data_IF_136102387921
#
_entry.id   IF_136102387921
#
_cell.length_a   1.000
_cell.length_b   1.000
_cell.length_c   1.000
_cell.angle_alpha   90.00
_cell.angle_beta   90.00
_cell.angle_gamma   90.00
#
_symmetry.space_group_name_H-M   'P 1'
#
loop_
_entity.id
_entity.type
_entity.pdbx_description
1 polymer ?
#
# COMPACT_ATOMS: atom_id res chain seq x y z
N UNK A 1 -5.06 4.80 44.98
CA UNK A 1 -3.80 4.59 44.27
C UNK A 1 -3.99 5.59 42.73
N UNK A 2 -2.98 6.18 43.24
CA UNK A 2 -3.39 7.30 42.13
C UNK A 2 -2.19 7.35 41.15
N UNK A 3 -2.42 7.16 39.70
CA UNK A 3 -1.66 7.19 38.35
C UNK A 3 -1.34 8.35 38.38
N UNK A 4 0.10 8.86 38.96
CA UNK A 4 0.59 10.58 38.47
C UNK A 4 0.51 10.11 37.10
N UNK A 5 -0.26 11.24 36.27
CA UNK A 5 0.25 11.49 35.05
C UNK A 5 1.48 12.00 35.01
N UNK A 6 2.31 11.64 34.26
CA UNK A 6 3.94 12.34 33.85
C UNK A 6 3.08 13.95 33.86
N UNK A 7 3.92 14.50 34.36
CA UNK A 7 3.97 16.56 34.21
C UNK A 7 4.34 16.60 32.91
N UNK A 8 3.66 17.44 32.63
CA UNK A 8 3.74 18.28 31.64
C UNK A 8 5.16 19.36 31.06
N UNK A 9 5.77 18.63 30.52
CA UNK A 9 6.89 19.49 30.33
C UNK A 9 6.14 20.23 28.82
N UNK A 10 5.58 21.39 28.84
CA UNK A 10 5.39 22.54 28.00
C UNK A 10 6.54 23.46 27.58
N UNK A 11 7.22 22.53 26.84
CA UNK A 11 8.32 22.58 25.90
C UNK A 11 7.03 23.44 24.67
N UNK A 12 7.12 24.73 24.54
CA UNK A 12 6.84 25.26 23.36
C UNK A 12 7.02 24.52 22.05
N UNK A 13 6.65 23.57 21.63
CA UNK A 13 7.35 23.04 20.10
C UNK A 13 7.07 24.82 19.07
N UNK A 14 7.78 25.01 19.43
CA UNK A 14 8.26 26.05 18.23
C UNK A 14 7.79 25.35 16.46
N UNK A 15 6.50 24.74 16.27
CA UNK A 15 6.40 24.90 14.89
C UNK A 15 7.49 24.48 14.23
N UNK A 16 8.26 23.88 14.13
CA UNK A 16 10.01 23.27 13.34
C UNK A 16 8.76 23.54 11.38
N UNK A 17 9.01 25.09 11.08
CA UNK A 17 7.91 24.82 9.63
C UNK A 17 8.84 24.27 9.05
N UNK A 18 10.14 24.01 8.95
CA UNK A 18 10.57 22.71 8.06
C UNK A 18 10.13 21.20 7.94
N UNK A 19 9.73 20.93 9.48
CA UNK A 19 9.35 19.90 10.00
C UNK A 19 8.14 19.56 9.14
N UNK A 20 7.00 20.93 9.66
CA UNK A 20 5.90 21.03 8.91
C UNK A 20 5.73 20.32 7.22
N UNK A 21 6.89 21.30 6.70
CA UNK A 21 7.11 21.08 5.30
C UNK A 21 7.32 20.48 4.93
N UNK A 22 8.31 18.75 5.87
CA UNK A 22 8.63 17.60 5.34
C UNK A 22 7.22 16.73 5.25
N UNK A 23 6.79 17.35 6.71
CA UNK A 23 5.41 16.32 6.72
C UNK A 23 4.36 16.79 5.49
N UNK A 24 3.77 17.86 5.22
CA UNK A 24 3.60 17.87 4.09
C UNK A 24 3.73 17.44 2.53
N UNK A 25 5.23 17.36 2.27
CA UNK A 25 5.83 16.88 1.06
C UNK A 25 5.40 15.27 1.39
N UNK A 26 5.69 14.36 2.59
CA UNK A 26 5.24 13.25 2.76
C UNK A 26 3.61 12.80 2.88
N UNK A 27 3.17 13.39 3.19
CA UNK A 27 1.32 13.37 3.07
C UNK A 27 0.92 13.57 1.92
N UNK A 28 1.71 14.36 1.17
CA UNK A 28 0.81 13.93 -0.64
C UNK A 28 1.82 12.83 -1.43
N UNK A 29 2.44 12.33 -1.27
CA UNK A 29 3.16 11.20 -0.97
C UNK A 29 2.46 9.74 -0.63
N UNK A 30 1.86 9.77 0.15
CA UNK A 30 0.85 8.84 1.16
C UNK A 30 -0.45 9.03 -0.12
N UNK A 31 -1.16 10.34 -0.08
CA UNK A 31 -2.51 10.29 -0.93
C UNK A 31 -2.03 9.98 -1.74
N UNK A 32 -0.85 10.34 -2.69
CA UNK A 32 -0.63 9.43 -4.09
C UNK A 32 -0.54 8.16 -4.21
N UNK A 33 -0.29 7.32 -2.99
CA UNK A 33 -0.38 5.76 -2.88
C UNK A 33 -1.79 5.21 -2.90
N UNK A 34 -2.37 6.11 -1.67
CA UNK A 34 -3.36 5.73 -1.55
C UNK A 34 -4.86 5.80 -2.50
N UNK A 35 -4.30 6.79 -3.28
CA UNK A 35 -5.04 7.17 -4.67
C UNK A 35 -4.94 5.95 -5.79
N UNK A 36 -3.35 5.24 -5.61
CA UNK A 36 -2.53 4.30 -6.97
C UNK A 36 -3.27 3.28 -6.56
N UNK A 37 -4.35 2.95 -7.78
CA UNK A 37 -4.94 1.28 -8.31
C UNK A 37 -4.11 0.63 -8.66
N UNK A 38 -3.80 -0.55 -8.25
CA UNK A 38 -2.99 -1.80 -9.34
C UNK A 38 -4.27 -2.48 -9.80
N UNK A 39 -4.24 -2.66 -11.36
CA UNK A 39 -4.89 -3.70 -11.91
C UNK A 39 -4.50 -5.29 -11.65
N UNK A 40 -4.62 -5.66 -10.91
CA UNK A 40 -3.98 -7.13 -10.03
C UNK A 40 -4.50 -8.23 -11.44
N UNK A 41 -5.81 -7.87 -11.87
CA UNK A 41 -5.79 -8.70 -12.93
C UNK A 41 -4.98 -8.86 -14.60
N UNK A 42 -4.47 -7.97 -14.59
CA UNK A 42 -2.81 -7.62 -15.71
C UNK A 42 -1.83 -8.68 -14.92
N UNK A 43 -1.48 -7.93 -13.47
CA UNK A 43 -0.43 -8.32 -12.94
C UNK A 43 -0.49 -9.89 -12.53
N UNK A 44 -1.65 -10.32 -13.00
CA UNK A 44 -1.74 -12.17 -12.91
C UNK A 44 -1.23 -12.40 -14.44
N UNK A 45 -2.30 -11.82 -15.45
CA UNK A 45 -1.81 -12.23 -16.77
C UNK A 45 -0.51 -12.23 -16.96
N UNK A 46 0.66 -11.18 -16.84
CA UNK A 46 2.07 -11.40 -16.80
C UNK A 46 2.98 -12.35 -15.71
N UNK A 47 1.89 -12.51 -14.82
CA UNK A 47 2.80 -13.60 -13.86
C UNK A 47 2.69 -15.58 -13.90
N UNK A 48 1.72 -15.45 -14.72
CA UNK A 48 0.78 -16.79 -15.04
C UNK A 48 0.21 -16.60 -16.16
N UNK A 49 1.60 -17.97 -17.17
CA UNK A 49 0.91 -17.59 -18.79
C UNK A 49 0.10 -18.67 -19.09
N UNK A 50 -0.10 -19.64 -18.30
CA UNK A 50 -1.46 -20.70 -18.35
C UNK A 50 -2.49 -19.83 -18.50
N UNK A 51 -3.58 -20.17 -19.06
CA UNK A 51 -4.80 -19.31 -19.32
C UNK A 51 -5.95 -19.99 -17.94
N UNK A 52 -5.66 -21.54 -18.07
CA UNK A 52 -6.98 -22.27 -17.32
C UNK A 52 -6.17 -21.71 -15.90
N UNK A 53 -5.24 -22.26 -15.63
CA UNK A 53 -4.59 -21.69 -13.99
C UNK A 53 -4.83 -20.20 -13.86
N UNK A 54 -4.47 -19.12 -15.06
CA UNK A 54 -4.62 -17.58 -14.22
C UNK A 54 -6.25 -17.65 -14.20
N UNK A 55 -7.25 -18.43 -14.73
CA UNK A 55 -8.83 -18.20 -14.45
C UNK A 55 -9.00 -18.72 -13.39
N UNK A 56 -8.24 -19.33 -12.74
CA UNK A 56 -8.85 -20.34 -11.25
C UNK A 56 -7.88 -19.34 -10.54
N UNK A 57 -6.81 -18.72 -10.40
CA UNK A 57 -6.27 -17.76 -10.07
C UNK A 57 -7.13 -16.49 -9.50
N UNK A 58 -7.68 -15.86 -10.87
CA UNK A 58 -8.83 -14.75 -11.11
C UNK A 58 -9.87 -15.04 -10.05
N UNK A 59 -10.41 -16.35 -10.12
CA UNK A 59 -11.60 -16.52 -9.13
C UNK A 59 -11.63 -16.28 -7.69
N UNK A 60 -9.97 -16.60 -7.10
CA UNK A 60 -9.59 -17.14 -5.33
C UNK A 60 -9.36 -15.44 -5.53
N UNK A 61 -8.67 -14.94 -5.90
CA UNK A 61 -8.13 -13.46 -6.14
C UNK A 61 -9.42 -12.46 -5.73
N UNK A 62 -10.74 -12.75 -6.11
CA UNK A 62 -11.95 -11.49 -5.84
C UNK A 62 -12.67 -12.35 -4.87
N UNK A 63 -13.71 -11.70 -3.74
CA UNK A 63 -14.35 -11.92 -2.62
C UNK A 63 -15.34 -10.78 -2.97
N UNK A 64 -16.80 -10.91 -2.41
CA UNK A 64 -17.68 -10.32 -2.23
C UNK A 64 -17.40 -9.43 -0.91
N UNK A 65 -17.75 -8.46 -0.96
CA UNK A 65 -17.70 -7.21 0.32
C UNK A 65 -19.05 -7.77 1.14
N UNK A 66 -19.76 -6.97 2.33
CA UNK A 66 -20.15 -7.15 2.56
C UNK A 66 -21.83 -6.05 2.27
N UNK A 67 -21.66 -5.55 0.92
CA UNK A 67 -22.35 -4.74 -0.29
C UNK A 67 -22.94 -5.36 -1.47
N UNK A 68 -21.94 -6.51 -1.62
CA UNK A 68 -22.20 -7.57 -2.77
C UNK A 68 -20.97 -7.16 -3.73
N UNK A 69 -20.38 -6.16 -3.24
CA UNK A 69 -19.37 -5.96 -4.28
C UNK A 69 -18.04 -6.85 -4.38
N UNK A 70 -17.61 -6.93 -5.85
CA UNK A 70 -16.48 -8.04 -6.03
C UNK A 70 -15.00 -6.87 -5.14
N UNK A 71 -14.52 -7.37 -4.70
CA UNK A 71 -13.25 -6.95 -3.89
C UNK A 71 -11.99 -7.42 -4.11
N UNK A 72 -10.73 -7.43 -4.20
CA UNK A 72 -9.54 -8.14 -3.95
C UNK A 72 -9.41 -8.88 -2.78
N UNK A 73 -9.38 -10.04 -2.62
CA UNK A 73 -8.44 -10.27 -1.87
C UNK A 73 -7.33 -10.66 -1.45
N UNK A 74 -6.82 -9.62 -0.40
CA UNK A 74 -5.48 -9.36 -0.42
C UNK A 74 -4.46 -10.18 0.77
N UNK A 75 -5.10 -11.03 1.02
CA UNK A 75 -4.64 -12.14 1.31
C UNK A 75 -4.16 -13.26 0.70
N UNK A 76 -5.36 -13.69 -0.53
CA UNK A 76 -4.98 -14.41 -1.53
C UNK A 76 -3.77 -13.89 -2.36
N UNK A 77 -3.94 -12.29 -2.84
CA UNK A 77 -3.07 -11.62 -3.97
C UNK A 77 -1.62 -12.05 -3.18
N UNK A 78 -1.40 -11.96 -1.79
CA UNK A 78 -0.10 -12.26 -1.60
C UNK A 78 0.16 -13.41 -1.67
N UNK A 79 -0.28 -14.52 -1.82
CA UNK A 79 0.15 -15.98 -2.07
C UNK A 79 0.04 -16.07 -3.32
N UNK A 80 -0.81 -15.80 -4.44
CA UNK A 80 -0.53 -16.26 -5.91
C UNK A 80 0.25 -14.90 -6.76
N UNK A 81 0.60 -13.98 -6.04
CA UNK A 81 1.12 -12.72 -7.17
C UNK A 81 2.62 -12.53 -6.25
N UNK A 82 3.46 -12.69 -6.94
CA UNK A 82 4.81 -12.11 -6.21
C UNK A 82 4.95 -10.48 -6.45
N UNK A 83 4.54 -9.79 -5.24
CA UNK A 83 4.29 -8.54 -5.17
C UNK A 83 5.93 -7.74 -5.63
N UNK A 84 6.46 -8.35 -4.77
CA UNK A 84 7.82 -8.02 -4.93
C UNK A 84 8.40 -7.96 -6.27
N UNK A 85 8.63 -8.54 -7.34
CA UNK A 85 8.72 -8.69 -8.67
C UNK A 85 7.83 -7.82 -9.60
N UNK A 86 6.84 -8.00 -8.99
CA UNK A 86 5.81 -7.13 -9.99
C UNK A 86 6.56 -5.26 -9.80
N UNK A 87 6.79 -5.52 -8.04
CA UNK A 87 7.20 -3.87 -7.69
C UNK A 87 8.65 -3.39 -8.47
N UNK A 88 9.68 -4.66 -8.43
CA UNK A 88 10.54 -4.13 -9.43
C UNK A 88 10.92 -4.25 -10.84
N UNK A 89 9.58 -5.00 -11.51
CA UNK A 89 9.58 -4.53 -13.04
C UNK A 89 8.60 -3.47 -13.01
N UNK A 90 7.49 -2.96 -12.72
CA UNK A 90 7.15 -2.11 -12.82
C UNK A 90 6.65 -1.12 -11.87
N UNK A 91 6.10 -1.43 -10.69
CA UNK A 91 5.83 -0.71 -9.82
C UNK A 91 7.26 1.07 -9.58
N UNK A 92 8.64 0.70 -9.65
CA UNK A 92 9.45 1.46 -9.64
C UNK A 92 9.46 2.72 -10.48
N UNK A 93 8.76 2.43 -11.65
CA UNK A 93 8.28 3.26 -12.50
C UNK A 93 7.55 4.26 -11.94
N UNK A 94 6.42 4.14 -10.92
CA UNK A 94 5.02 4.39 -10.25
C UNK A 94 5.81 4.85 -9.13
N UNK A 95 6.67 4.46 -8.66
CA UNK A 95 7.05 5.02 -7.08
C UNK A 95 8.38 5.13 -7.25
N UNK A 96 8.97 6.21 -7.91
CA UNK A 96 10.53 6.56 -7.84
C UNK A 96 11.11 6.43 -6.60
N UNK A 97 10.89 7.34 -5.58
CA UNK A 97 11.14 7.71 -4.35
C UNK A 97 11.31 6.55 -3.10
N UNK A 98 10.43 5.58 -3.27
CA UNK A 98 10.38 4.34 -2.37
C UNK A 98 11.82 3.61 -2.30
N UNK A 99 12.52 3.81 -3.40
CA UNK A 99 14.21 3.30 -3.22
C UNK A 99 15.21 3.99 -1.99
N UNK A 100 15.38 5.31 -1.79
CA UNK A 100 15.74 5.59 -0.34
C UNK A 100 15.26 5.52 0.75
N UNK A 101 14.57 4.24 1.53
CA UNK A 101 14.21 3.83 2.47
C UNK A 101 14.62 2.15 2.99
N UNK A 102 15.83 1.86 1.94
CA UNK A 102 16.61 0.51 2.50
C UNK A 102 17.59 0.71 3.38
#
# INVERSE_FOLDING_TARGET
MELLCGDGNLQQTLANPFEDVVNCEADVEVEKWLNYRVDWAEVVKQQITDKDERNEVLVKLTIRNREGKSVWNVEQLCQYINVCKWFADFGQEAFPNLQEIG
#
